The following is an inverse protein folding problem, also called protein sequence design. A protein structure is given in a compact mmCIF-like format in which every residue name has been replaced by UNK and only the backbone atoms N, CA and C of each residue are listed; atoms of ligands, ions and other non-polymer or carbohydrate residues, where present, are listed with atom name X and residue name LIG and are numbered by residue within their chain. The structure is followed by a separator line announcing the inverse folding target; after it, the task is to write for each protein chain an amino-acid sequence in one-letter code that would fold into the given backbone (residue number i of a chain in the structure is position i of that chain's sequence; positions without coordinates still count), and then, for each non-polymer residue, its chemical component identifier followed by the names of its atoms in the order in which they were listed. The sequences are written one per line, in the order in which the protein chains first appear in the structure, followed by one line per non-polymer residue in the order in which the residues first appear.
data_IF_326711844419
#
_entry.id   IF_326711844419
#
_cell.length_a   1.000
_cell.length_b   1.000
_cell.length_c   1.000
_cell.angle_alpha   90.00
_cell.angle_beta   90.00
_cell.angle_gamma   90.00
#
_symmetry.space_group_name_H-M   'P 1'
#
loop_
_entity.id
_entity.type
_entity.pdbx_description
1 polymer ?
#
# COMPACT_ATOMS: atom_id res chain seq x y z
N UNK A 1 -27.95 8.47 12.76
CA UNK A 1 -28.27 8.09 11.68
C UNK A 1 -26.74 7.21 11.49
N UNK A 2 -26.69 5.47 11.60
CA UNK A 2 -25.45 5.37 11.76
C UNK A 2 -24.84 5.09 10.06
N UNK A 3 -23.89 5.42 9.65
CA UNK A 3 -23.56 5.03 8.04
C UNK A 3 -23.21 3.84 8.14
N UNK A 4 -23.22 2.50 9.00
CA UNK A 4 -23.50 1.33 8.92
C UNK A 4 -25.07 1.20 8.31
N UNK A 5 -26.30 1.62 9.11
CA UNK A 5 -27.24 0.84 8.93
C UNK A 5 -27.69 1.68 7.18
N UNK A 6 -26.93 2.61 6.74
CA UNK A 6 -27.66 2.98 5.49
C UNK A 6 -26.96 2.22 4.88
N UNK A 7 -25.47 1.78 4.79
CA UNK A 7 -24.74 1.31 3.28
C UNK A 7 -24.57 -0.03 3.49
N UNK A 8 -25.56 -0.77 5.00
CA UNK A 8 -25.58 -2.09 5.03
C UNK A 8 -25.84 -3.27 4.07
N UNK A 9 -27.28 -2.52 3.49
CA UNK A 9 -27.41 -3.47 2.55
C UNK A 9 -26.71 -3.17 1.05
N UNK A 10 -25.85 -2.00 0.49
CA UNK A 10 -25.12 -2.29 -0.58
C UNK A 10 -23.96 -2.65 -0.21
N UNK A 11 -23.17 -3.65 0.47
CA UNK A 11 -21.93 -3.90 1.19
C UNK A 11 -21.32 -4.59 -0.28
N UNK A 12 -22.48 -5.55 -0.58
CA UNK A 12 -21.60 -6.68 -1.32
C UNK A 12 -21.67 -5.55 -3.16
N UNK A 13 -22.16 -4.62 -3.22
CA UNK A 13 -22.39 -4.08 -4.15
C UNK A 13 -21.44 -3.48 -4.19
N UNK A 14 -20.83 -2.40 -3.08
CA UNK A 14 -19.97 -1.93 -2.52
C UNK A 14 -18.26 -2.57 -2.80
N UNK A 15 -18.20 -3.04 -2.18
CA UNK A 15 -16.78 -3.83 -1.99
C UNK A 15 -16.51 -4.50 -3.63
N UNK A 16 -17.40 -5.07 -4.41
CA UNK A 16 -17.44 -5.63 -5.55
C UNK A 16 -17.13 -4.78 -6.44
N UNK A 17 -17.73 -3.48 -6.20
CA UNK A 17 -17.09 -2.51 -6.99
C UNK A 17 -15.79 -1.78 -7.17
N UNK A 18 -15.16 -1.57 -6.03
CA UNK A 18 -14.25 -1.34 -5.49
C UNK A 18 -13.04 -2.14 -5.76
N UNK A 19 -13.19 -3.64 -5.58
CA UNK A 19 -12.84 -4.68 -5.98
C UNK A 19 -12.06 -4.71 -7.54
N UNK A 20 -13.41 -4.73 -8.23
CA UNK A 20 -12.91 -4.74 -9.49
C UNK A 20 -12.00 -3.64 -10.03
N UNK A 21 -11.95 -2.35 -9.25
CA UNK A 21 -11.56 -1.10 -9.76
C UNK A 21 -9.64 -0.96 -9.13
N UNK A 22 -9.91 -1.53 -8.09
CA UNK A 22 -8.99 -2.57 -7.80
C UNK A 22 -8.09 -3.09 -8.72
N UNK A 23 -8.52 -4.18 -9.42
CA UNK A 23 -8.09 -4.93 -10.04
C UNK A 23 -7.81 -4.90 -11.57
N UNK A 24 -8.89 -3.39 -11.97
CA UNK A 24 -8.65 -2.70 -13.11
C UNK A 24 -7.73 -2.07 -13.71
N UNK A 25 -7.05 -1.41 -12.49
CA UNK A 25 -5.85 -0.62 -12.12
C UNK A 25 -4.37 -1.60 -13.19
N UNK A 26 -4.61 -3.35 -13.03
CA UNK A 26 -3.40 -3.62 -13.52
C UNK A 26 -3.71 -3.98 -14.99
N UNK A 27 -2.26 -4.09 -15.78
CA UNK A 27 -2.16 -4.60 -16.83
C UNK A 27 -3.14 -6.05 -17.60
N UNK A 28 -3.92 -6.11 -18.66
CA UNK A 28 -4.70 -6.56 -19.31
C UNK A 28 -4.46 -8.21 -18.83
N UNK A 29 -3.28 -8.64 -19.09
CA UNK A 29 -2.91 -9.93 -18.41
C UNK A 29 -3.16 -10.62 -16.74
N UNK A 30 -2.50 -9.76 -16.15
CA UNK A 30 -2.82 -9.49 -14.58
C UNK A 30 -4.21 -9.67 -14.32
N UNK A 31 -5.07 -8.75 -15.00
CA UNK A 31 -6.15 -8.44 -14.82
C UNK A 31 -7.16 -9.44 -14.42
N UNK A 32 -7.12 -10.47 -16.21
CA UNK A 32 -7.52 -11.40 -16.46
C UNK A 32 -7.44 -12.71 -15.68
N UNK A 33 -5.87 -13.03 -15.05
CA UNK A 33 -5.76 -13.77 -14.43
C UNK A 33 -6.37 -13.42 -12.84
N UNK A 34 -6.24 -12.26 -12.20
CA UNK A 34 -6.83 -11.64 -11.13
C UNK A 34 -8.34 -12.14 -10.80
N UNK A 35 -9.27 -11.93 -11.77
CA UNK A 35 -10.63 -12.54 -12.35
C UNK A 35 -11.08 -13.88 -12.24
N UNK A 36 -10.13 -14.19 -13.57
CA UNK A 36 -10.45 -15.93 -13.39
C UNK A 36 -10.07 -17.21 -12.38
N UNK A 37 -9.14 -17.01 -11.57
CA UNK A 37 -8.71 -17.88 -10.59
C UNK A 37 -9.38 -17.99 -9.69
N UNK A 38 -9.82 -18.49 -9.13
CA UNK A 38 -10.47 -18.62 -7.79
C UNK A 38 -9.91 -19.07 -6.68
N UNK A 39 -9.03 -20.08 -6.13
CA UNK A 39 -7.98 -21.01 -5.98
C UNK A 39 -7.17 -19.92 -5.11
N UNK A 40 -7.42 -20.15 -3.42
CA UNK A 40 -6.65 -19.31 -2.85
C UNK A 40 -5.16 -19.65 -2.67
N UNK A 41 -4.87 -20.60 -3.14
CA UNK A 41 -3.20 -21.09 -3.45
C UNK A 41 -2.77 -20.78 -5.08
N UNK A 42 -3.63 -21.20 -6.32
CA UNK A 42 -3.32 -20.34 -7.33
C UNK A 42 -3.11 -18.66 -7.62
N UNK A 43 -4.12 -18.01 -6.98
CA UNK A 43 -4.06 -16.70 -6.91
C UNK A 43 -4.52 -16.08 -5.35
N UNK A 44 -3.60 -16.07 -4.55
CA UNK A 44 -3.17 -15.15 -3.51
C UNK A 44 -3.35 -13.69 -3.81
N UNK A 45 -2.97 -13.34 -4.50
CA UNK A 45 -3.03 -11.78 -4.56
C UNK A 45 -4.64 -11.63 -4.64
N UNK A 46 -5.34 -12.46 -5.71
CA UNK A 46 -7.09 -12.02 -5.43
C UNK A 46 -7.48 -12.14 -3.97
N UNK A 47 -6.76 -13.14 -3.63
CA UNK A 47 -7.64 -13.41 -2.29
C UNK A 47 -7.44 -12.43 -1.57
N UNK A 48 -6.54 -11.79 -1.54
CA UNK A 48 -5.72 -10.74 -0.34
C UNK A 48 -6.75 -9.67 -0.83
N UNK A 49 -7.04 -9.34 -2.31
CA UNK A 49 -7.76 -8.24 -2.25
C UNK A 49 -9.15 -7.79 -2.02
N UNK A 50 -9.65 -9.66 -2.50
CA UNK A 50 -11.20 -9.33 -1.69
C UNK A 50 -11.27 -9.35 -0.22
N UNK A 51 -10.23 -9.95 0.74
CA UNK A 51 -10.31 -9.59 2.01
C UNK A 51 -10.15 -8.75 2.77
N UNK A 52 -9.29 -7.82 1.93
CA UNK A 52 -9.14 -6.95 2.69
C UNK A 52 -9.70 -5.74 2.03
N UNK A 53 -10.48 -6.01 0.41
CA UNK A 53 -11.76 -4.54 0.38
C UNK A 53 -12.55 -4.64 1.29
N UNK A 54 -12.95 -5.89 2.03
CA UNK A 54 -14.16 -6.04 2.50
C UNK A 54 -13.89 -5.75 4.42
N UNK A 55 -12.84 -6.24 4.46
CA UNK A 55 -12.23 -5.33 5.78
C UNK A 55 -12.16 -4.07 5.90
N UNK A 56 -11.43 -3.60 4.88
CA UNK A 56 -11.56 -1.69 4.76
C UNK A 56 -13.15 -1.55 4.61
N UNK A 57 -13.78 -1.84 3.80
CA UNK A 57 -15.25 -1.23 4.12
C UNK A 57 -15.96 -1.36 5.29
N UNK A 58 -15.99 -2.15 6.16
CA UNK A 58 -16.31 -2.76 6.98
C UNK A 58 -15.52 -1.83 8.39
N UNK A 59 -14.56 -1.79 8.38
CA UNK A 59 -13.47 -0.58 8.84
C UNK A 59 -13.90 0.82 9.50
N UNK A 60 -14.33 0.84 7.77
CA UNK A 60 -14.90 2.60 7.25
C UNK A 60 -16.33 2.93 8.01
N UNK A 61 -17.16 1.81 7.86
CA UNK A 61 -18.27 1.97 8.33
C UNK A 61 -18.25 2.17 9.89
N UNK A 62 -17.58 1.08 10.34
CA UNK A 62 -17.69 1.11 12.16
C UNK A 62 -16.34 2.28 12.53
N UNK A 63 -15.59 2.99 11.70
CA UNK A 63 -14.83 3.69 12.51
C UNK A 63 -13.48 4.05 12.52
N UNK A 64 -12.93 2.37 12.64
CA UNK A 64 -12.12 1.59 12.76
C UNK A 64 -10.61 1.96 12.34
N UNK A 65 -9.97 3.07 12.93
CA UNK A 65 -8.77 3.43 12.28
C UNK A 65 -7.78 2.43 12.35
N UNK A 66 -7.65 2.22 12.93
CA UNK A 66 -6.37 0.66 13.05
C UNK A 66 -6.44 0.00 11.79
N UNK A 67 -7.62 -0.80 11.77
CA UNK A 67 -8.19 -1.95 10.66
C UNK A 67 -8.37 -1.35 9.62
N UNK A 68 -8.61 0.16 9.45
CA UNK A 68 -8.67 0.54 8.23
C UNK A 68 -7.57 0.77 8.05
N UNK A 69 -6.48 0.99 8.39
CA UNK A 69 -4.56 1.06 7.97
C UNK A 69 -4.03 0.18 7.80
N UNK A 70 -4.46 -1.40 8.53
CA UNK A 70 -4.24 -2.49 8.32
C UNK A 70 -4.61 -3.74 7.24
N UNK A 71 -5.83 -3.05 6.83
CA UNK A 71 -6.36 -3.57 5.58
C UNK A 71 -5.78 -2.88 4.26
N UNK A 72 -5.48 -1.28 4.60
CA UNK A 72 -4.93 -0.61 3.40
C UNK A 72 -3.32 -0.75 3.19
N UNK A 73 -2.72 -1.59 4.66
CA UNK A 73 -1.22 -1.60 4.04
C UNK A 73 -1.30 -2.95 3.27
N UNK A 74 -2.06 -4.27 3.70
CA UNK A 74 -2.24 -5.24 3.27
C UNK A 74 -2.26 -5.41 1.94
N UNK A 75 -3.13 -4.11 0.92
CA UNK A 75 -3.40 -4.07 0.08
C UNK A 75 -2.35 -3.57 -1.53
N UNK A 76 -1.60 -2.67 -0.30
CA UNK A 76 -1.00 -1.50 -1.21
C UNK A 76 0.50 -2.62 -0.29
N UNK A 77 1.28 -3.32 -0.07
CA UNK A 77 2.11 -4.27 0.22
C UNK A 77 1.84 -4.89 -0.89
N UNK A 78 1.16 -4.99 -1.28
CA UNK A 78 1.04 -6.50 -3.05
C UNK A 78 1.32 -5.17 -4.24
N UNK A 79 1.03 -4.02 -4.33
CA UNK A 79 1.04 -3.00 -5.27
C UNK A 79 2.38 -2.23 -5.53
N UNK A 80 3.14 -2.31 -3.86
CA UNK A 80 4.49 -2.06 -3.63
C UNK A 80 5.39 -3.16 -4.58
N UNK A 81 5.34 -4.09 -4.51
CA UNK A 81 6.41 -5.26 -4.91
C UNK A 81 5.76 -5.49 -6.53
N UNK A 82 4.43 -4.87 -6.82
CA UNK A 82 4.49 -4.90 -8.07
C UNK A 82 4.84 -3.39 -8.71
N UNK A 83 5.34 -2.54 -8.46
CA UNK A 83 6.31 -1.30 -8.97
C UNK A 83 5.21 -0.23 -9.66
N UNK A 84 4.12 -0.30 -8.85
CA UNK A 84 3.21 0.97 -9.00
C UNK A 84 3.84 2.31 -9.06
N UNK A 85 3.39 3.58 -9.57
CA UNK A 85 3.40 4.66 -9.21
C UNK A 85 2.21 4.98 -7.66
N UNK A 86 3.14 6.06 -7.42
CA UNK A 86 1.85 6.39 -5.72
C UNK A 86 0.76 6.98 -6.03
N UNK A 87 0.74 7.65 -7.39
CA UNK A 87 -1.17 7.76 -7.73
C UNK A 87 -1.73 6.12 -8.06
N UNK A 88 -0.55 5.68 -9.02
CA UNK A 88 -1.72 4.74 -9.37
C UNK A 88 -1.79 3.29 -8.56
N UNK A 89 -0.96 3.37 -7.24
CA UNK A 89 -1.22 2.54 -6.03
C UNK A 89 -2.37 2.72 -5.12
N UNK A 90 -2.51 3.97 -5.03
CA UNK A 90 -3.57 4.57 -3.96
C UNK A 90 -5.44 5.02 -5.08
N UNK A 91 -4.55 4.95 -6.22
CA UNK A 91 -6.46 6.01 -6.85
C UNK A 91 -7.57 4.82 -6.98
N UNK A 92 -7.56 3.59 -6.59
CA UNK A 92 -8.81 2.72 -6.63
C UNK A 92 -9.58 3.45 -5.42
N UNK A 93 -9.17 3.83 -4.55
CA UNK A 93 -9.58 4.90 -3.38
C UNK A 93 -10.23 5.89 -3.34
N UNK A 94 -10.14 6.55 -4.84
CA UNK A 94 -11.46 7.84 -5.67
C UNK A 94 -12.53 6.86 -5.95
N UNK A 95 -12.45 5.65 -6.77
CA UNK A 95 -13.56 4.61 -7.14
C UNK A 95 -13.72 4.27 -5.76
N UNK A 96 -13.37 3.59 -4.49
CA UNK A 96 -14.08 3.72 -3.36
C UNK A 96 -15.02 5.06 -2.93
N UNK A 97 -14.55 6.15 -2.53
CA UNK A 97 -15.25 7.18 -2.54
C UNK A 97 -16.80 7.60 -3.24
N UNK A 98 -16.50 7.52 -4.69
CA UNK A 98 -17.23 7.80 -5.60
C UNK A 98 -18.67 6.56 -5.38
N UNK A 99 -17.98 5.76 -5.44
CA UNK A 99 -19.18 4.02 -4.51
C UNK A 99 -19.69 4.71 -3.49
N UNK A 100 -19.39 5.07 -2.93
CA UNK A 100 -19.80 5.27 -1.11
C UNK A 100 -20.79 6.52 -1.43
N UNK A 101 -20.35 7.42 -2.05
CA UNK A 101 -20.92 9.28 -2.49
C UNK A 101 -22.73 8.90 -3.09
N UNK A 102 -21.85 7.63 -3.92
CA UNK A 102 -23.47 7.65 -4.96
C UNK A 102 -24.57 6.49 -4.27
N UNK A 103 -23.70 5.88 -3.18
CA UNK A 103 -24.73 5.04 -2.74
C UNK A 103 -25.55 5.60 -1.35
N UNK A 104 -24.95 6.58 -0.37
CA UNK A 104 -25.57 7.92 -0.24
C UNK A 104 -26.48 8.51 -0.75
N UNK A 105 -26.13 8.83 -2.05
CA UNK A 105 -27.65 9.71 -2.78
C UNK A 105 -28.77 8.87 -3.14
N UNK A 106 -28.49 7.66 -3.48
CA UNK A 106 -29.13 6.93 -3.46
C UNK A 106 -30.41 6.88 -2.45
N UNK A 107 -29.80 7.07 -1.54
CA UNK A 107 -30.80 6.25 -0.07
C UNK A 107 -31.72 7.77 0.72
N UNK A 108 -31.45 9.15 0.10
CA UNK A 108 -32.19 10.23 0.89
C UNK A 108 -31.45 11.42 0.06
N UNK A 109 -32.30 12.51 0.07
CA UNK A 109 -32.79 14.07 -0.29
C UNK A 109 -32.89 14.85 0.61
N UNK A 110 -32.29 14.48 1.80
CA UNK A 110 -32.31 15.10 3.21
C UNK A 110 -31.39 15.88 3.55
N UNK A 111 -31.41 17.32 4.02
CA UNK A 111 -30.58 17.91 4.39
C UNK A 111 -29.68 17.16 5.64
N UNK A 112 -30.16 16.42 6.27
CA UNK A 112 -29.18 15.51 6.87
C UNK A 112 -27.97 14.76 6.00
N UNK A 113 -28.45 14.55 5.06
CA UNK A 113 -27.44 13.84 3.83
C UNK A 113 -26.49 14.33 3.35
N UNK A 114 -26.65 15.65 3.23
CA UNK A 114 -25.49 16.70 3.12
C UNK A 114 -24.24 16.44 3.55
N UNK A 115 -24.37 16.37 5.27
CA UNK A 115 -23.45 16.62 6.02
C UNK A 115 -22.72 15.34 6.33
N UNK A 116 -23.76 14.57 6.11
CA UNK A 116 -23.16 13.02 6.24
C UNK A 116 -21.99 12.44 4.92
N UNK A 117 -22.14 13.09 3.80
CA UNK A 117 -21.55 12.86 2.47
C UNK A 117 -20.45 13.73 2.72
N UNK A 118 -20.70 14.93 3.27
CA UNK A 118 -19.27 14.98 3.78
C UNK A 118 -18.34 14.93 4.71
N UNK A 119 -18.58 14.52 5.74
CA UNK A 119 -17.73 14.03 6.64
C UNK A 119 -17.18 12.66 5.86
N UNK A 120 -18.37 11.57 5.47
CA UNK A 120 -17.37 10.62 4.30
C UNK A 120 -16.61 11.14 3.22
N UNK A 121 -16.74 11.67 2.60
CA UNK A 121 -16.10 12.57 1.74
C UNK A 121 -14.74 13.17 2.73
N UNK A 122 -14.10 13.75 4.02
CA UNK A 122 -13.00 14.06 4.86
C UNK A 122 -12.38 13.11 5.02
N UNK A 123 -13.52 12.14 5.89
CA UNK A 123 -12.64 10.70 6.16
C UNK A 123 -12.35 9.86 4.96
N UNK A 124 -12.32 9.71 3.69
CA UNK A 124 -12.22 8.95 2.56
C UNK A 124 -10.81 9.84 2.48
N UNK A 125 -10.42 10.87 2.30
CA UNK A 125 -9.82 12.02 1.74
C UNK A 125 -8.21 11.88 3.21
N UNK A 126 -8.55 11.67 4.15
CA UNK A 126 -7.56 11.14 5.42
C UNK A 126 -7.18 10.11 4.94
N UNK A 127 -7.80 9.29 4.72
CA UNK A 127 -7.60 7.71 4.47
C UNK A 127 -6.59 7.31 2.89
N UNK A 128 -7.34 8.32 2.17
CA UNK A 128 -5.92 8.59 0.91
C UNK A 128 -4.70 8.94 1.07
N UNK A 129 -4.70 10.15 2.26
CA UNK A 129 -3.51 10.45 2.46
C UNK A 129 -2.40 9.74 3.46
N UNK A 130 -3.24 8.73 4.12
CA UNK A 130 -2.73 7.69 4.86
C UNK A 130 -2.32 6.73 4.30
N UNK A 131 -3.34 6.07 2.75
CA UNK A 131 -2.48 5.01 2.23
C UNK A 131 -1.82 5.63 1.20
N UNK A 132 -1.51 6.72 0.57
CA UNK A 132 -0.09 7.24 0.20
C UNK A 132 0.92 7.38 1.26
N UNK A 133 0.87 8.14 2.06
CA UNK A 133 2.07 7.81 3.40
C UNK A 133 3.06 6.09 3.73
N UNK A 134 1.71 4.91 3.75
CA UNK A 134 1.84 3.45 3.87
C UNK A 134 3.03 3.23 2.16
N UNK A 135 2.25 3.64 1.24
CA UNK A 135 2.77 2.93 0.35
C UNK A 135 4.59 3.71 -0.09
N UNK A 136 4.00 5.24 0.37
CA UNK A 136 5.82 5.18 0.17
C UNK A 136 6.87 5.21 0.84
N UNK A 137 6.63 4.61 2.43
CA UNK A 137 7.47 4.13 3.10
C UNK A 137 7.47 2.73 3.04
N UNK A 138 6.78 2.00 2.21
CA UNK A 138 7.26 0.51 2.21
C UNK A 138 7.75 0.63 0.59
N UNK A 139 7.59 1.60 -0.44
CA UNK A 139 8.77 1.73 -1.73
C UNK A 139 10.12 2.27 -0.90
N UNK A 140 10.14 3.05 0.20
CA UNK A 140 11.20 3.55 0.36
C UNK A 140 12.24 1.90 0.70
N UNK A 141 11.11 1.37 1.21
CA UNK A 141 12.05 0.22 2.08
C UNK A 141 12.33 -0.99 1.21
N UNK A 142 11.77 -1.33 0.20
CA UNK A 142 11.95 -2.08 -0.79
C UNK A 142 13.36 -1.25 -1.83
N UNK A 143 13.56 0.11 -2.00
CA UNK A 143 15.17 0.75 -2.32
C UNK A 143 15.94 0.51 -1.64
N UNK A 144 15.74 0.66 -0.43
CA UNK A 144 16.56 0.36 0.68
C UNK A 144 16.96 -1.11 1.01
N UNK A 145 16.18 -2.13 0.78
CA UNK A 145 16.96 -3.28 0.73
C UNK A 145 17.78 -3.79 -0.51
N UNK A 146 17.17 -3.01 -1.66
CA UNK A 146 17.82 -3.39 -3.22
C UNK A 146 19.06 -2.64 -3.18
N UNK A 147 19.28 -1.53 -2.22
CA UNK A 147 20.90 -0.83 -2.70
C UNK A 147 21.67 -1.67 -1.35
N UNK A 148 20.91 -1.92 0.02
CA UNK A 148 22.07 -2.69 1.28
C UNK A 148 22.27 -3.89 0.29
N UNK A 149 21.73 -4.81 -0.74
CA UNK A 149 21.95 -6.23 -1.34
C UNK A 149 23.08 -6.05 -2.80
N UNK A 150 23.09 -4.56 -3.36
CA UNK A 150 23.84 -4.26 -4.22
C UNK A 150 25.33 -4.41 -3.68
N UNK A 151 25.29 -3.18 -2.28
CA UNK A 151 26.61 -2.86 -1.80
C UNK A 151 27.44 -4.33 -1.35
N UNK A 152 26.30 -5.44 -0.35
CA UNK A 152 26.85 -6.28 -0.22
C UNK A 152 27.98 -6.99 -1.21
N UNK A 153 26.78 -7.48 -2.61
CA UNK A 153 26.99 -8.41 -3.45
C UNK A 153 28.73 -7.57 -4.02
N UNK A 154 28.89 -6.00 -4.11
CA UNK A 154 30.05 -5.20 -4.76
C UNK A 154 31.14 -5.49 -3.50
N UNK A 155 30.98 -5.07 -1.88
CA UNK A 155 32.00 -5.79 -1.43
C UNK A 155 32.33 -7.21 -1.20
N UNK A 156 31.59 -8.52 -1.66
CA UNK A 156 32.13 -9.16 -1.55
C UNK A 156 32.82 -9.76 -3.00
N UNK A 157 32.66 -8.88 -4.09
CA UNK A 157 33.04 -9.03 -5.45
C UNK A 157 34.85 -8.54 -4.90
N UNK A 158 34.45 -7.18 -4.42
CA UNK A 158 36.06 -6.52 -4.04
C UNK A 158 37.18 -7.70 -3.04
N UNK A 159 36.51 -8.51 -2.12
CA UNK A 159 36.85 -9.15 -1.02
C UNK A 159 37.95 -10.23 -2.00
N UNK A 160 36.71 -10.95 -2.57
CA UNK A 160 37.02 -11.75 -3.64
C UNK A 160 38.43 -11.73 -4.93
N UNK A 161 38.46 -10.81 -5.03
CA UNK A 161 39.47 -9.63 -6.07
C UNK A 161 41.11 -9.42 -5.39
N UNK A 162 40.86 -9.44 -4.07
CA UNK A 162 42.11 -9.37 -3.22
C UNK A 162 42.28 -7.23 -3.78
N UNK A 163 41.35 -6.75 -3.85
CA UNK A 163 41.06 -6.00 -3.96
C UNK A 163 40.85 -4.79 -2.90
N UNK A 164 40.33 -5.41 -1.77
CA UNK A 164 40.42 -4.92 -0.81
C UNK A 164 41.47 -4.56 0.12
N UNK A 165 42.24 -3.46 0.08
CA UNK A 165 42.94 -2.89 1.00
C UNK A 165 42.59 -2.80 2.35
N UNK A 166 43.26 -3.82 2.94
CA UNK A 166 42.95 -3.33 4.89
C UNK A 166 43.94 -1.99 4.99
N UNK A 167 43.42 -0.90 5.65
CA UNK A 167 44.31 -0.06 6.28
C UNK A 167 44.87 -0.15 7.21
N UNK A 168 46.35 -0.34 7.55
CA UNK A 168 46.90 -0.87 8.68
C UNK A 168 46.34 0.13 9.93
N UNK A 169 45.42 -0.48 10.63
CA UNK A 169 45.44 0.62 12.03
C UNK A 169 46.57 1.19 13.05
N UNK A 170 48.39 0.73 11.96
CA UNK A 170 49.18 1.24 12.52
C UNK A 170 49.76 2.47 11.97
N UNK A 171 49.94 3.82 12.47
CA UNK A 171 50.49 4.81 11.89
C UNK A 171 52.17 4.68 12.40
N UNK A 172 53.06 4.73 11.33
CA UNK A 172 54.15 4.33 11.56
C UNK A 172 54.59 5.77 12.57
N UNK A 173 55.11 4.42 13.54
CA UNK A 173 55.73 5.36 14.69
C UNK A 173 56.93 6.02 14.00
N UNK A 174 56.86 7.68 13.62
CA UNK A 174 57.91 8.30 13.13
C UNK A 174 58.83 8.16 14.24
N UNK A 175 59.75 6.96 14.23
CA UNK A 175 60.84 7.24 15.18
C UNK A 175 61.96 8.39 14.80
N UNK A 176 61.55 8.87 16.49
CA UNK A 176 63.04 10.22 16.26
C UNK A 176 64.44 9.87 16.02
N UNK A 177 64.50 9.39 15.03
CA UNK A 177 65.88 9.32 14.74
C UNK A 177 66.88 10.82 14.53
N UNK A 178 67.35 11.64 14.60
CA UNK A 178 69.18 11.25 15.53
C UNK A 178 69.10 12.53 15.70
N UNK A 179 70.34 12.36 16.87
CA UNK A 179 71.51 13.43 17.20
C UNK A 179 71.95 14.60 17.29
N UNK A 180 72.13 15.57 18.28
CA UNK A 180 73.73 15.12 18.99
C UNK A 180 73.44 16.13 19.88
#
# INVERSE_FOLDING_TARGET
MILADLLSGQKAGITRKCLDALIDSYPSDTRRFLRKEKSRFANPVGQTYREEVERLFEAFVNDEADKMNSALDAILRVRAIQDFSPSGAVGFLFEFKKVIRNALQEKGSGNGTSVLVQDVDEKLDRLLLTGFEIYSKRREKIFDLRANEIKRQVARLLERANLVCEIPDTVPDLGNHNTE
#
